data_IF_555890866510
#
_entry.id   IF_555890866510
#
_cell.length_a   1.000
_cell.length_b   1.000
_cell.length_c   1.000
_cell.angle_alpha   90.00
_cell.angle_beta   90.00
_cell.angle_gamma   90.00
#
_symmetry.space_group_name_H-M   'P 1'
#
loop_
_entity.id
_entity.type
_entity.pdbx_description
1 polymer ?
#
# COMPACT_ATOMS: atom_id res chain seq x y z
N UNK A 1 12.73 -11.39 -11.51
CA UNK A 1 12.87 -10.62 -9.76
C UNK A 1 11.55 -9.22 -10.10
N UNK A 2 11.24 -8.98 -8.82
CA UNK A 2 10.17 -7.78 -8.68
C UNK A 2 11.30 -6.86 -7.49
N UNK A 3 11.21 -5.81 -8.03
CA UNK A 3 11.97 -4.90 -7.05
C UNK A 3 10.73 -3.96 -6.92
N UNK A 4 10.27 -4.32 -5.07
CA UNK A 4 9.19 -3.33 -4.99
C UNK A 4 10.05 -2.22 -3.71
N UNK A 5 10.00 -0.93 -4.09
CA UNK A 5 10.24 0.32 -3.81
C UNK A 5 9.08 1.77 -2.90
N UNK A 6 8.87 1.52 -1.75
CA UNK A 6 7.83 2.00 -1.08
C UNK A 6 8.30 3.64 -1.48
N UNK A 7 9.03 4.65 -2.14
CA UNK A 7 8.78 5.72 -2.84
C UNK A 7 7.79 5.88 -4.10
N UNK A 8 7.77 7.09 -4.78
CA UNK A 8 7.20 7.48 -5.58
C UNK A 8 8.79 7.94 -6.54
N UNK A 9 8.30 7.27 -8.00
CA UNK A 9 9.60 7.87 -9.59
C UNK A 9 8.12 8.27 -10.53
N UNK A 10 9.36 8.78 -11.39
CA UNK A 10 8.66 8.78 -12.67
C UNK A 10 8.98 7.84 -13.59
N UNK A 11 7.90 6.61 -14.40
CA UNK A 11 8.11 5.76 -14.53
C UNK A 11 7.93 5.98 -16.39
N UNK A 12 8.32 6.19 -17.26
CA UNK A 12 8.53 6.94 -18.73
C UNK A 12 8.40 5.53 -19.47
N UNK A 13 7.71 5.08 -20.59
CA UNK A 13 7.82 4.00 -21.64
C UNK A 13 8.84 4.02 -22.22
N UNK A 14 9.64 5.13 -22.31
CA UNK A 14 10.71 4.99 -23.32
C UNK A 14 11.86 3.71 -22.22
N UNK A 15 12.05 3.83 -21.13
CA UNK A 15 12.64 2.71 -20.34
C UNK A 15 12.22 1.66 -19.88
N UNK A 16 11.18 1.34 -20.55
CA UNK A 16 10.31 -0.13 -20.39
C UNK A 16 8.69 -0.05 -20.51
N UNK A 17 8.41 -1.63 -20.26
CA UNK A 17 6.58 -1.45 -20.95
C UNK A 17 6.47 -1.29 -19.68
N UNK A 18 5.63 -0.60 -19.39
CA UNK A 18 4.87 0.16 -18.25
C UNK A 18 3.79 -1.07 -17.47
N UNK A 19 3.94 -1.08 -16.35
CA UNK A 19 2.74 -1.99 -15.58
C UNK A 19 2.42 -1.02 -14.71
N UNK A 20 1.18 -2.14 -14.34
CA UNK A 20 0.41 -1.54 -13.25
C UNK A 20 0.50 -1.54 -12.49
N UNK A 21 1.13 -0.48 -10.91
CA UNK A 21 0.84 -0.09 -9.80
C UNK A 21 -0.32 -0.42 -9.05
N UNK A 22 -0.16 -0.95 -7.70
CA UNK A 22 -1.35 -0.79 -7.14
C UNK A 22 -1.56 0.48 -5.79
N UNK A 23 -0.84 0.84 -6.05
CA UNK A 23 -0.60 2.39 -5.05
C UNK A 23 0.24 2.14 -3.52
N UNK A 24 0.75 1.58 -3.25
CA UNK A 24 1.18 0.54 -2.37
C UNK A 24 2.36 -0.52 -2.47
N UNK A 25 3.43 -0.20 -1.88
CA UNK A 25 4.55 -1.58 -2.06
C UNK A 25 4.17 -2.72 -1.20
N UNK A 26 2.97 -2.66 -0.13
CA UNK A 26 2.81 -3.77 0.20
C UNK A 26 1.46 -4.57 -0.83
N UNK A 27 0.45 -3.59 -1.35
CA UNK A 27 0.00 -3.96 -2.38
C UNK A 27 0.75 -5.11 -3.87
N UNK A 28 1.74 -4.22 -3.71
CA UNK A 28 2.61 -4.41 -5.13
C UNK A 28 3.09 -6.18 -4.26
N UNK A 29 3.40 -6.35 -3.34
CA UNK A 29 4.17 -7.55 -3.03
C UNK A 29 3.12 -8.47 -3.29
N UNK A 30 1.67 -8.16 -2.64
CA UNK A 30 0.55 -9.09 -2.94
C UNK A 30 0.32 -9.23 -4.47
N UNK A 31 -0.08 -8.32 -5.23
CA UNK A 31 -0.08 -8.67 -6.78
C UNK A 31 1.05 -9.43 -7.60
N UNK A 32 2.39 -9.60 -7.03
CA UNK A 32 3.50 -10.32 -7.20
C UNK A 32 3.14 -11.61 -6.86
N UNK A 33 2.60 -12.04 -5.83
CA UNK A 33 2.64 -13.05 -5.04
C UNK A 33 1.25 -13.66 -5.98
N UNK A 34 0.30 -13.30 -6.99
CA UNK A 34 -1.15 -13.73 -7.19
C UNK A 34 -2.19 -13.28 -6.82
N UNK A 35 -2.25 -12.73 -5.90
CA UNK A 35 -3.47 -11.78 -4.54
C UNK A 35 -4.44 -11.23 -5.81
N UNK A 36 -5.51 -11.59 -5.19
CA UNK A 36 -6.90 -11.03 -5.54
C UNK A 36 -6.01 -9.50 -5.42
N UNK A 37 -6.62 -8.16 -6.40
CA UNK A 37 -6.47 -6.94 -6.12
C UNK A 37 -7.76 -6.24 -6.19
N UNK A 38 -8.85 -6.82 -6.44
CA UNK A 38 -10.55 -5.97 -5.92
C UNK A 38 -10.56 -6.16 -4.38
N UNK A 39 -10.23 -7.45 -3.87
CA UNK A 39 -10.24 -7.67 -2.22
C UNK A 39 -8.85 -8.64 -1.80
N UNK A 40 -8.02 -7.05 -1.59
CA UNK A 40 -6.41 -7.71 -1.06
C UNK A 40 -6.31 -8.45 0.48
N UNK A 41 -5.82 -9.08 0.67
CA UNK A 41 -5.46 -9.69 1.94
C UNK A 41 -4.48 -8.66 3.38
N UNK A 42 -4.78 -7.23 2.59
CA UNK A 42 -3.33 -6.29 3.69
C UNK A 42 -3.96 -6.48 5.04
N UNK A 43 -5.22 -6.19 5.64
CA UNK A 43 -5.81 -5.96 6.63
C UNK A 43 -5.16 -7.60 7.13
N UNK A 44 -5.33 -8.19 6.72
CA UNK A 44 -4.67 -10.07 7.21
C UNK A 44 -2.94 -9.92 7.49
N UNK A 45 -2.39 -9.42 5.84
CA UNK A 45 -1.16 -9.51 6.32
C UNK A 45 -0.80 -8.55 7.29
N UNK A 46 -0.74 -7.33 7.46
CA UNK A 46 -0.28 -6.21 8.38
C UNK A 46 -1.05 -6.55 9.67
N UNK A 47 -1.68 -7.65 10.35
CA UNK A 47 -2.55 -8.10 11.60
C UNK A 47 -1.26 -8.90 11.57
N UNK A 48 -0.90 -9.72 10.95
CA UNK A 48 -0.05 -10.95 11.04
C UNK A 48 1.69 -10.47 11.05
N UNK A 49 1.98 -9.79 10.59
CA UNK A 49 3.43 -8.82 10.88
C UNK A 49 2.88 -8.64 12.00
N UNK A 50 2.17 -7.73 13.11
CA UNK A 50 2.29 -7.58 14.40
C UNK A 50 1.75 -8.09 15.46
N UNK A 51 1.25 -9.69 15.17
CA UNK A 51 0.86 -10.59 16.35
C UNK A 51 -0.52 -10.26 16.97
N UNK A 52 -1.13 -9.57 15.79
CA UNK A 52 -3.01 -8.95 16.33
C UNK A 52 -3.40 -10.18 16.35
N UNK A 53 -4.72 -10.56 17.06
CA UNK A 53 -5.44 -11.53 17.00
C UNK A 53 -6.73 -11.17 16.58
N UNK A 54 -7.73 -12.29 15.89
CA UNK A 54 -8.93 -11.83 15.25
C UNK A 54 -8.40 -11.31 14.01
N UNK A 55 -10.12 -10.76 13.12
CA UNK A 55 -9.97 -10.36 12.31
C UNK A 55 -10.11 -8.79 12.01
N UNK A 56 -8.93 -8.30 10.52
CA UNK A 56 -8.48 -6.79 10.61
C UNK A 56 -8.66 -6.40 9.14
N UNK A 57 -9.42 -5.74 8.99
CA UNK A 57 -9.77 -4.80 7.85
C UNK A 57 -8.58 -3.44 7.88
N UNK A 58 -8.00 -2.82 6.35
CA UNK A 58 -7.07 -1.34 6.76
C UNK A 58 -8.51 -0.25 7.13
N UNK A 59 -8.18 0.80 7.60
CA UNK A 59 -8.81 1.86 7.88
C UNK A 59 -8.41 2.68 7.40
N UNK A 60 -8.03 3.52 6.52
CA UNK A 60 -7.19 4.77 5.70
C UNK A 60 -7.91 6.30 6.03
N UNK A 61 -7.61 6.97 6.84
CA UNK A 61 -8.19 8.43 7.01
C UNK A 61 -7.69 9.11 5.56
N UNK A 62 -9.04 9.83 5.29
CA UNK A 62 -8.73 10.45 3.68
C UNK A 62 -9.54 11.94 3.65
N UNK A 63 -9.72 12.62 2.60
CA UNK A 63 -10.41 13.68 2.36
C UNK A 63 -11.50 13.45 1.30
N UNK A 64 -12.68 13.14 1.54
CA UNK A 64 -13.44 13.25 0.43
C UNK A 64 -14.57 14.53 0.24
N UNK A 65 -15.43 14.78 -1.37
CA UNK A 65 -16.17 16.09 -1.39
C UNK A 65 -17.55 15.32 -1.75
N UNK A 66 -18.58 15.93 -0.79
CA UNK A 66 -19.84 15.65 -1.14
C UNK A 66 -20.04 16.97 -2.34
N UNK A 67 -20.98 16.53 -3.56
CA UNK A 67 -21.94 17.12 -4.74
C UNK A 67 -23.21 17.11 -4.14
N UNK A 68 -24.21 17.53 -5.10
CA UNK A 68 -25.49 17.49 -4.60
C UNK A 68 -26.13 16.06 -4.83
N UNK A 69 -25.39 14.83 -5.76
CA UNK A 69 -25.95 13.93 -5.74
C UNK A 69 -24.36 12.54 -6.15
N UNK A 70 -23.18 13.16 -5.49
CA UNK A 70 -22.15 12.19 -5.52
C UNK A 70 -21.42 12.89 -4.10
N UNK A 71 -20.53 11.31 -4.00
CA UNK A 71 -19.56 11.66 -3.16
C UNK A 71 -18.12 11.24 -3.85
N UNK A 72 -16.92 12.24 -3.56
CA UNK A 72 -15.65 11.57 -4.55
C UNK A 72 -14.78 11.41 -3.25
N UNK A 73 -13.70 10.57 -3.19
CA UNK A 73 -12.28 11.09 -2.43
C UNK A 73 -11.78 11.95 -3.36
N UNK A 74 -11.02 13.08 -2.88
CA UNK A 74 -10.18 13.58 -3.77
C UNK A 74 -8.48 13.74 -2.85
N UNK A 75 -8.44 13.30 -1.82
CA UNK A 75 -7.20 13.50 -1.11
C UNK A 75 -7.30 12.06 -0.17
N UNK A 76 -5.49 10.99 -0.12
CA UNK A 76 -5.30 10.16 0.75
C UNK A 76 -3.81 10.32 0.70
N UNK A 77 -2.94 9.58 1.68
CA UNK A 77 -1.50 9.61 2.01
C UNK A 77 -1.22 11.25 2.15
N UNK A 78 0.09 11.52 1.53
CA UNK A 78 0.65 12.54 1.09
C UNK A 78 -0.32 13.84 1.30
N UNK A 79 -1.21 13.83 0.27
CA UNK A 79 -2.14 14.78 -0.34
C UNK A 79 -3.06 15.42 0.95
N UNK A 80 -3.21 14.76 1.94
CA UNK A 80 -3.62 15.01 3.24
C UNK A 80 -2.76 16.04 3.76
N UNK A 81 -1.40 16.22 3.58
CA UNK A 81 -0.83 17.14 4.20
C UNK A 81 -0.50 17.59 5.53
N UNK A 82 -1.79 16.50 6.17
CA UNK A 82 -1.23 16.18 7.72
C UNK A 82 0.03 15.95 8.43
N UNK A 83 0.49 16.43 10.01
CA UNK A 83 1.64 16.43 10.80
C UNK A 83 0.95 14.79 11.41
N UNK A 84 2.07 14.71 12.25
CA UNK A 84 2.15 13.63 13.21
C UNK A 84 1.41 13.89 14.11
N UNK A 85 1.08 14.88 14.62
CA UNK A 85 0.25 15.43 16.04
C UNK A 85 -1.24 15.58 15.38
N UNK A 86 -1.08 15.47 14.22
CA UNK A 86 -2.39 16.23 13.37
C UNK A 86 -3.67 14.66 13.32
N UNK A 87 -3.07 13.68 12.77
CA UNK A 87 -3.13 12.03 12.81
C UNK A 87 -2.67 11.19 13.77
N UNK A 88 -2.54 11.57 14.87
CA UNK A 88 -2.32 10.95 16.00
C UNK A 88 -3.78 11.65 16.95
N UNK A 89 -3.60 12.64 17.26
CA UNK A 89 -4.56 13.30 17.21
C UNK A 89 -6.13 12.47 17.02
N UNK A 90 -6.57 12.60 15.52
CA UNK A 90 -7.77 12.20 14.62
C UNK A 90 -7.88 10.38 15.07
N UNK A 91 -6.76 9.63 15.18
CA UNK A 91 -6.72 8.19 15.80
C UNK A 91 -6.94 8.53 17.14
N UNK A 92 -6.84 9.24 17.84
CA UNK A 92 -6.89 8.93 19.78
C UNK A 92 -8.46 8.92 19.81
N UNK A 93 -9.15 10.26 19.16
CA UNK A 93 -10.40 10.77 19.20
C UNK A 93 -11.28 9.54 18.19
N UNK A 94 -11.18 9.24 17.71
CA UNK A 94 -11.42 8.00 16.40
C UNK A 94 -11.85 6.85 17.32
N UNK A 95 -10.61 6.59 17.63
CA UNK A 95 -10.24 5.35 18.26
C UNK A 95 -11.07 5.33 19.70
N UNK A 96 -11.36 6.67 20.66
CA UNK A 96 -12.27 6.44 21.79
C UNK A 96 -13.70 6.17 21.64
N UNK A 97 -13.58 6.96 20.12
CA UNK A 97 -15.44 6.88 19.83
C UNK A 97 -16.03 5.30 19.71
N UNK A 98 -14.54 4.89 18.76
CA UNK A 98 -15.44 3.49 18.20
C UNK A 98 -15.46 2.32 19.32
N UNK A 99 -14.29 2.23 20.93
CA UNK A 99 -14.51 1.82 21.45
C UNK A 99 -15.57 1.88 22.78
N UNK A 100 -16.16 3.24 22.43
CA UNK A 100 -17.81 3.31 23.05
C UNK A 100 -18.96 2.01 22.29
N UNK A 101 -18.56 1.93 20.76
CA UNK A 101 -19.57 0.92 20.55
C UNK A 101 -18.71 -0.56 20.30
N UNK A 102 -17.57 -1.19 20.79
CA UNK A 102 -16.92 -2.33 21.10
C UNK A 102 -16.35 -2.48 20.32
N UNK A 103 -16.03 -1.59 19.32
CA UNK A 103 -14.92 -1.72 18.06
C UNK A 103 -13.11 -1.35 18.52
N UNK A 104 -12.38 -2.30 18.06
CA UNK A 104 -10.61 -1.28 18.65
C UNK A 104 -10.29 -1.38 17.00
N UNK A 105 -9.48 -0.23 17.37
CA UNK A 105 -8.43 0.31 16.51
C UNK A 105 -6.93 0.56 16.81
N UNK A 106 -6.62 -0.31 15.36
CA UNK A 106 -4.75 -0.34 15.85
C UNK A 106 -3.98 0.74 15.03
N UNK A 107 -2.96 1.25 15.64
CA UNK A 107 -2.26 2.61 14.79
C UNK A 107 -1.10 1.87 14.04
N UNK A 108 -1.27 1.81 12.86
CA UNK A 108 0.16 1.01 12.29
C UNK A 108 1.17 1.89 11.67
N UNK A 109 0.06 3.06 10.72
CA UNK A 109 1.20 4.02 10.45
C UNK A 109 0.36 5.34 10.03
N UNK A 110 0.34 6.58 9.82
CA UNK A 110 0.31 8.05 9.61
C UNK A 110 -1.16 7.81 8.49
N UNK A 111 -1.07 7.02 7.88
CA UNK A 111 -2.13 6.57 6.40
C UNK A 111 -2.91 5.36 6.25
N UNK A 112 -2.48 4.42 7.62
CA UNK A 112 -2.96 3.26 7.98
C UNK A 112 -3.21 2.81 9.11
N UNK A 113 -4.21 2.77 9.14
CA UNK A 113 -5.03 2.34 10.64
C UNK A 113 -5.53 0.71 10.43
N UNK A 114 -5.80 0.17 11.57
CA UNK A 114 -6.14 -1.45 11.34
C UNK A 114 -7.78 -1.12 12.11
N UNK A 115 -8.55 -1.52 11.53
CA UNK A 115 -9.65 -1.98 12.67
C UNK A 115 -10.28 -3.70 12.68
N UNK A 116 -10.01 -3.87 13.72
CA UNK A 116 -11.08 -5.06 13.68
C UNK A 116 -12.82 -5.31 13.91
N UNK A 117 -12.56 -6.25 13.38
CA UNK A 117 -13.82 -6.95 12.83
C UNK A 117 -14.49 -7.62 12.84
N UNK A 118 -14.13 -8.40 13.90
CA UNK A 118 -14.61 -9.92 14.84
C UNK A 118 -16.24 -10.00 14.16
N UNK A 119 -16.95 -10.77 14.14
CA UNK A 119 -18.61 -11.12 14.09
C UNK A 119 -19.27 -9.70 13.32
N UNK A 120 -18.31 -8.87 12.38
CA UNK A 120 -19.11 -8.49 11.14
C UNK A 120 -19.38 -8.85 9.71
N UNK A 121 -20.50 -8.46 9.15
CA UNK A 121 -20.54 -8.84 7.84
C UNK A 121 -19.82 -8.48 7.16
N UNK A 122 -18.97 -9.33 6.02
CA UNK A 122 -17.83 -9.55 5.12
C UNK A 122 -18.25 -8.18 4.52
N UNK A 123 -16.76 -7.33 4.70
CA UNK A 123 -16.59 -6.08 4.05
C UNK A 123 -15.99 -6.65 2.51
N UNK A 124 -17.02 -5.79 1.24
CA UNK A 124 -16.33 -6.13 -0.09
C UNK A 124 -16.47 -4.61 -0.67
N UNK A 125 -14.98 -4.02 -0.13
CA UNK A 125 -14.47 -2.75 -0.84
C UNK A 125 -13.45 -2.87 -1.01
N UNK A 126 -13.44 -2.30 -2.48
CA UNK A 126 -11.97 -2.02 -3.08
C UNK A 126 -10.85 -1.25 -2.50
N UNK A 127 -9.43 -1.12 -2.71
CA UNK A 127 -8.36 -0.38 -2.43
C UNK A 127 -9.10 0.82 -2.72
N UNK A 128 -8.60 1.72 -1.42
CA UNK A 128 -8.78 3.57 -1.76
C UNK A 128 -8.09 4.05 -2.95
N UNK A 129 -6.81 3.48 -3.36
CA UNK A 129 -6.39 3.79 -4.73
C UNK A 129 -7.30 3.43 -6.02
N UNK A 130 -7.63 2.63 -5.90
CA UNK A 130 -8.78 2.29 -7.04
C UNK A 130 -10.12 3.10 -6.92
N UNK A 131 -10.22 3.68 -5.83
CA UNK A 131 -12.12 4.24 -6.22
C UNK A 131 -11.75 6.23 -5.99
N UNK A 132 -10.20 6.14 -5.83
CA UNK A 132 -9.67 7.60 -5.73
C UNK A 132 -10.75 8.74 -7.04
N UNK A 133 -10.83 9.78 -6.81
CA UNK A 133 -11.38 10.24 -7.86
C UNK A 133 -12.60 9.79 -8.25
N UNK A 134 -13.38 9.11 -7.54
CA UNK A 134 -14.06 8.31 -8.45
C UNK A 134 -15.29 8.53 -7.73
N UNK A 135 -16.94 8.30 -8.12
CA UNK A 135 -18.00 8.45 -7.50
C UNK A 135 -17.83 7.11 -6.54
N UNK A 136 -18.16 7.68 -5.61
CA UNK A 136 -18.58 6.45 -3.88
C UNK A 136 -19.52 5.75 -4.26
N UNK A 137 -21.10 6.41 -4.53
CA UNK A 137 -22.11 5.84 -4.91
C UNK A 137 -22.51 4.40 -4.95
N UNK A 138 -21.59 3.93 -6.55
CA UNK A 138 -21.48 2.74 -6.93
C UNK A 138 -20.66 1.43 -5.69
N UNK A 139 -19.87 2.37 -4.87
CA UNK A 139 -18.96 1.36 -4.60
C UNK A 139 -19.37 1.37 -2.80
N UNK A 140 -20.57 2.50 -2.11
CA UNK A 140 -20.69 2.01 -0.85
C UNK A 140 -22.39 1.42 -0.95
N UNK A 141 -23.07 0.79 -2.26
CA UNK A 141 -23.93 -0.09 -2.68
C UNK A 141 -23.62 -1.35 -2.89
N UNK A 142 -22.31 -1.65 -2.68
CA UNK A 142 -21.60 -2.73 -2.72
C UNK A 142 -20.94 -3.57 -1.58
N UNK A 143 -20.81 -3.41 -0.95
CA UNK A 143 -19.81 -2.99 0.31
C UNK A 143 -20.35 -4.20 1.24
N UNK A 144 -22.17 -4.29 1.33
CA UNK A 144 -22.42 -6.03 2.05
C UNK A 144 -24.21 -5.99 1.58
N UNK A 145 -24.41 -7.30 2.00
CA UNK A 145 -25.78 -7.36 1.51
C UNK A 145 -26.50 -6.68 2.97
N UNK A 146 -26.21 -6.70 3.99
CA UNK A 146 -26.82 -5.93 5.43
C UNK A 146 -27.07 -4.45 5.86
N UNK A 147 -26.49 -3.55 4.90
CA UNK A 147 -25.91 -2.53 5.25
C UNK A 147 -25.23 -1.80 6.44
N UNK A 148 -24.59 -2.73 6.36
CA UNK A 148 -23.59 -2.20 7.95
C UNK A 148 -22.89 -1.74 7.90
N UNK A 149 -22.17 -1.91 6.88
CA UNK A 149 -20.52 -0.54 5.93
C UNK A 149 -21.70 0.34 6.02
N UNK A 150 -22.10 0.71 5.04
CA UNK A 150 -22.82 1.75 4.90
C UNK A 150 -23.54 2.45 6.05
N UNK A 151 -23.85 2.05 6.83
CA UNK A 151 -24.19 2.47 8.11
C UNK A 151 -23.42 3.10 9.29
N UNK A 152 -21.59 2.14 9.15
CA UNK A 152 -20.40 2.50 9.52
C UNK A 152 -19.62 3.66 9.08
N UNK A 153 -19.88 3.44 7.74
CA UNK A 153 -19.31 4.81 6.52
C UNK A 153 -20.20 6.30 6.92
N UNK A 154 -21.65 6.10 7.27
CA UNK A 154 -22.19 7.39 7.59
C UNK A 154 -22.02 7.56 8.50
N UNK A 155 -21.81 6.40 10.17
CA UNK A 155 -21.26 7.33 11.44
C UNK A 155 -20.19 8.00 11.36
N UNK A 156 -19.55 7.55 11.03
CA UNK A 156 -17.74 7.82 10.28
C UNK A 156 -17.73 9.24 9.76
N UNK A 157 -18.61 9.37 8.95
CA UNK A 157 -18.92 10.35 8.57
C UNK A 157 -19.62 11.48 9.17
N UNK A 158 -20.53 11.58 9.98
CA UNK A 158 -21.23 12.10 10.84
C UNK A 158 -19.65 12.32 12.39
N UNK A 159 -19.25 11.79 12.95
CA UNK A 159 -18.10 11.85 13.80
C UNK A 159 -17.32 12.55 12.83
N UNK A 160 -16.55 12.58 11.85
CA UNK A 160 -15.26 13.56 11.84
C UNK A 160 -16.21 15.03 11.08
N UNK A 161 -16.93 15.07 10.94
CA UNK A 161 -17.72 16.73 10.56
C UNK A 161 -18.34 17.35 12.05
N UNK A 162 -18.35 16.71 12.96
CA UNK A 162 -19.18 17.22 14.42
C UNK A 162 -17.83 17.47 14.94
N UNK A 163 -16.74 16.90 14.33
CA UNK A 163 -15.64 17.11 15.46
C UNK A 163 -14.13 18.25 14.72
N UNK A 164 -14.58 18.84 13.68
CA UNK A 164 -13.93 20.22 12.56
C UNK A 164 -13.41 20.63 13.27
N UNK A 165 -12.32 20.35 12.85
CA UNK A 165 -10.83 20.84 13.20
C UNK A 165 -10.56 21.39 11.65
N UNK A 166 -9.74 22.58 11.71
CA UNK A 166 -9.13 22.82 10.58
C UNK A 166 -8.18 21.33 9.75
N UNK A 167 -8.27 20.87 9.39
CA UNK A 167 -7.92 19.25 8.92
C UNK A 167 -8.31 19.41 7.44
N UNK A 168 -7.73 18.59 6.60
CA UNK A 168 -7.96 17.46 5.35
C UNK A 168 -8.14 15.93 5.79
N UNK A 169 -8.33 15.78 7.19
CA UNK A 169 -8.87 14.65 7.28
C UNK A 169 -9.96 14.91 7.67
N UNK A 170 -11.33 14.48 7.04
CA UNK A 170 -12.96 14.41 7.13
C UNK A 170 -13.46 13.13 6.92
N UNK A 171 -12.61 11.81 6.88
CA UNK A 171 -13.59 10.76 6.77
C UNK A 171 -12.13 9.29 7.12
N UNK A 172 -12.75 8.52 6.87
CA UNK A 172 -11.98 6.88 6.54
C UNK A 172 -12.93 5.97 5.38
N UNK A 173 -12.08 5.40 5.28
CA UNK A 173 -12.39 4.32 4.34
C UNK A 173 -11.82 2.93 4.95
N UNK A 174 -12.34 2.19 4.47
CA UNK A 174 -12.11 0.48 5.57
C UNK A 174 -12.10 -0.66 3.88
N UNK A 175 -11.12 -1.60 4.05
CA UNK A 175 -10.98 -2.10 2.92
C UNK A 175 -10.18 -3.16 3.49
N UNK A 176 -9.55 -4.45 2.15
CA UNK A 176 -8.69 -4.84 2.69
C UNK A 176 -8.70 -6.06 3.19
N UNK A 177 -10.01 -6.67 3.43
CA UNK A 177 -10.84 -7.99 4.20
C UNK A 177 -9.92 -9.03 3.64
N UNK A 178 -9.56 -9.27 2.11
CA UNK A 178 -9.34 -10.50 1.81
C UNK A 178 -8.31 -11.21 2.78
N UNK A 179 -8.12 -12.47 2.24
CA UNK A 179 -7.66 -14.05 3.50
C UNK A 179 -6.34 -14.06 2.96
N UNK A 180 -5.84 -13.68 3.85
CA UNK A 180 -4.28 -14.27 3.49
C UNK A 180 -4.27 -15.69 3.35
N UNK A 181 -3.62 -16.61 2.59
CA UNK A 181 -3.37 -17.81 2.25
C UNK A 181 -1.77 -18.46 2.87
N UNK A 182 -1.79 -19.51 3.30
CA UNK A 182 -0.60 -19.74 4.04
C UNK A 182 0.87 -19.10 3.45
N UNK A 183 2.01 -19.03 4.14
CA UNK A 183 2.72 -18.45 4.17
C UNK A 183 3.64 -18.99 2.63
N UNK A 184 4.04 -18.04 1.93
CA UNK A 184 4.78 -18.59 0.59
C UNK A 184 6.25 -18.36 1.09
N UNK A 185 6.43 -19.29 -0.43
CA UNK A 185 8.23 -20.02 -0.30
C UNK A 185 9.15 -18.65 -0.91
N UNK A 186 8.60 -17.82 -1.75
CA UNK A 186 8.86 -16.59 -2.78
C UNK A 186 10.21 -16.07 -1.74
N UNK A 187 11.38 -16.32 -2.12
CA UNK A 187 12.42 -15.34 -1.61
C UNK A 187 12.95 -14.16 -1.44
N UNK A 188 12.86 -13.02 -0.80
CA UNK A 188 12.47 -11.89 -0.31
C UNK A 188 13.70 -11.22 0.49
N UNK A 189 14.82 -10.52 -0.51
CA UNK A 189 15.59 -9.66 0.37
C UNK A 189 14.60 -8.26 0.71
N UNK A 190 14.87 -7.17 2.11
CA UNK A 190 13.95 -6.91 2.80
C UNK A 190 15.25 -5.67 3.37
N UNK A 191 14.61 -4.34 3.53
CA UNK A 191 15.16 -3.61 4.58
C UNK A 191 14.36 -4.19 6.07
N UNK A 192 15.08 -3.38 6.71
CA UNK A 192 14.37 -3.38 8.58
C UNK A 192 12.50 -2.89 8.64
N UNK A 193 12.53 -1.93 7.55
CA UNK A 193 11.14 -1.58 7.65
C UNK A 193 10.16 -1.91 7.31
N UNK A 194 10.34 -3.08 5.97
CA UNK A 194 9.73 -4.02 5.81
C UNK A 194 9.49 -5.80 6.35
N UNK A 195 10.25 -6.21 7.02
CA UNK A 195 11.12 -7.12 7.65
C UNK A 195 10.12 -8.01 8.06
N UNK A 196 9.07 -7.51 9.03
CA UNK A 196 8.06 -8.21 10.30
C UNK A 196 7.08 -8.11 8.85
N UNK A 197 6.89 -7.70 7.87
CA UNK A 197 5.86 -7.94 6.42
C UNK A 197 6.09 -8.81 5.84
N UNK A 198 7.68 -8.78 5.41
CA UNK A 198 7.81 -9.97 4.63
C UNK A 198 7.82 -11.10 5.18
N UNK A 199 8.29 -11.01 6.67
CA UNK A 199 8.10 -12.66 7.56
C UNK A 199 6.71 -12.63 7.50
N UNK A 200 5.72 -12.43 7.45
CA UNK A 200 4.29 -12.60 7.36
C UNK A 200 3.98 -13.28 5.72
N UNK A 201 4.38 -12.53 4.92
CA UNK A 201 3.78 -13.14 3.60
C UNK A 201 4.62 -14.31 3.55
N UNK A 202 6.15 -13.91 3.28
CA UNK A 202 6.64 -15.22 3.16
C UNK A 202 7.71 -15.64 4.48
N UNK A 203 8.16 -17.78 4.10
CA UNK A 203 8.80 -18.24 4.86
C UNK A 203 10.59 -18.16 4.69
N UNK A 204 10.81 -17.45 3.55
CA UNK A 204 11.51 -17.55 2.80
C UNK A 204 12.16 -15.95 3.23
N UNK A 205 12.45 -15.40 3.58
CA UNK A 205 12.91 -13.85 3.84
C UNK A 205 14.38 -13.71 4.63
N UNK A 206 15.39 -12.71 4.02
CA UNK A 206 16.54 -12.03 4.40
C UNK A 206 16.23 -11.00 4.46
N UNK A 207 16.37 -10.53 5.64
CA UNK A 207 16.96 -9.28 5.92
C UNK A 207 18.82 -8.71 5.34
N UNK A 208 18.37 -7.59 4.85
CA UNK A 208 19.47 -6.96 3.70
C UNK A 208 20.80 -6.39 4.23
N UNK A 209 22.24 -7.14 3.63
CA UNK A 209 23.37 -7.08 4.75
C UNK A 209 24.17 -6.60 2.97
N UNK A 210 25.04 -5.86 3.25
CA UNK A 210 26.09 -5.54 1.45
C UNK A 210 26.73 -6.78 1.41
N UNK A 211 26.83 -7.75 1.89
CA UNK A 211 27.27 -9.56 1.74
C UNK A 211 26.33 -9.99 0.93
N UNK A 212 24.76 -10.03 1.02
CA UNK A 212 24.40 -10.75 0.13
C UNK A 212 24.21 -10.27 -1.07
N UNK A 213 24.15 -11.80 -2.00
CA UNK A 213 23.77 -11.68 -3.13
C UNK A 213 22.23 -11.10 -3.63
N UNK A 214 22.02 -9.84 -3.43
CA UNK A 214 20.44 -9.20 -4.23
C UNK A 214 20.35 -9.98 -5.18
N UNK A 215 20.71 -9.91 -6.43
CA UNK A 215 20.26 -10.27 -7.81
C UNK A 215 19.90 -12.00 -7.27
N UNK A 216 19.76 -13.08 -6.90
CA UNK A 216 19.73 -14.64 -6.11
C UNK A 216 18.26 -14.38 -5.89
N UNK A 217 17.57 -13.29 -5.52
CA UNK A 217 16.25 -13.23 -4.75
C UNK A 217 15.16 -12.77 -5.91
N UNK A 218 13.99 -13.48 -5.68
CA UNK A 218 12.67 -13.10 -6.41
C UNK A 218 12.36 -11.99 -6.19
N UNK A 219 12.14 -11.19 -5.14
CA UNK A 219 11.63 -10.02 -4.47
C UNK A 219 12.56 -9.27 -3.74
N UNK A 220 13.05 -8.15 -4.29
CA UNK A 220 13.84 -7.16 -3.40
C UNK A 220 12.39 -5.73 -3.03
N UNK A 221 12.30 -6.12 -1.83
CA UNK A 221 11.10 -5.09 -1.24
C UNK A 221 11.68 -4.10 -0.20
N UNK A 222 12.12 -2.49 -0.43
CA UNK A 222 12.61 -1.98 0.06
C UNK A 222 11.63 -0.55 0.40
N UNK A 223 11.88 -0.12 1.66
CA UNK A 223 11.35 1.32 1.99
C UNK A 223 11.93 2.38 0.79
N UNK A 224 13.40 2.30 0.68
CA UNK A 224 14.02 3.60 -0.38
C UNK A 224 14.90 2.57 -0.94
N UNK A 225 15.42 2.96 -2.36
CA UNK A 225 16.58 2.04 -2.87
C UNK A 225 17.64 2.44 -2.43
N UNK A 226 17.91 3.53 -1.69
CA UNK A 226 19.09 3.99 -0.57
C UNK A 226 19.13 3.26 0.85
N UNK A 227 18.43 2.47 0.92
CA UNK A 227 18.39 1.14 1.90
C UNK A 227 19.85 0.13 1.10
N UNK A 228 20.03 0.03 0.09
CA UNK A 228 20.74 -0.75 -0.88
C UNK A 228 22.55 0.03 -0.62
N UNK A 229 23.37 -0.59 -0.58
CA UNK A 229 24.77 0.05 -0.96
C UNK A 229 24.66 0.26 -2.55
N UNK A 230 25.62 1.49 -2.74
CA UNK A 230 25.81 2.19 -4.15
C UNK A 230 25.89 0.72 -4.92
N UNK A 231 26.52 -0.19 -4.74
CA UNK A 231 27.45 -1.24 -5.51
C UNK A 231 25.81 -2.64 -6.25
N UNK A 232 25.21 -2.53 -4.66
CA UNK A 232 23.64 -3.38 -5.18
C UNK A 232 22.73 -2.29 -5.85
N UNK A 233 22.66 -1.35 -5.70
CA UNK A 233 22.10 -0.39 -6.62
C UNK A 233 22.37 -0.55 -8.36
N UNK A 234 23.25 -0.57 -8.29
CA UNK A 234 23.95 -0.33 -9.56
C UNK A 234 23.76 -1.69 -10.00
N UNK A 235 23.92 -2.86 -9.66
CA UNK A 235 23.90 -4.20 -9.97
C UNK A 235 22.47 -4.39 -10.30
N UNK A 236 21.74 -4.02 -9.66
CA UNK A 236 20.19 -4.16 -9.64
C UNK A 236 19.49 -3.36 -10.67
N UNK A 237 19.95 -2.39 -11.03
CA UNK A 237 19.85 -1.80 -12.87
C UNK A 237 20.29 -2.19 -13.87
N UNK A 238 21.19 -2.92 -13.74
CA UNK A 238 21.79 -3.50 -14.75
C UNK A 238 21.20 -5.23 -15.31
N UNK A 239 20.25 -5.37 -14.10
CA UNK A 239 19.32 -6.92 -14.40
C UNK A 239 17.98 -6.71 -14.87
N UNK A 240 17.50 -7.85 -15.91
CA UNK A 240 16.24 -7.54 -16.06
C UNK A 240 15.12 -7.75 -14.90
N UNK A 241 14.12 -6.82 -14.79
CA UNK A 241 13.73 -7.07 -13.39
C UNK A 241 12.13 -6.28 -13.81
N UNK A 242 11.12 -6.28 -13.16
CA UNK A 242 9.81 -5.67 -13.05
C UNK A 242 10.15 -4.92 -11.73
N UNK A 243 9.83 -3.49 -11.89
CA UNK A 243 9.91 -2.27 -10.78
C UNK A 243 8.77 -2.15 -10.62
N UNK A 244 8.37 -2.01 -9.33
CA UNK A 244 7.23 -1.16 -8.94
C UNK A 244 7.54 0.05 -7.93
N UNK A 245 7.07 0.91 -7.64
CA UNK A 245 6.85 2.60 -7.10
C UNK A 245 5.63 2.19 -6.58
N UNK A 246 4.88 3.43 -5.91
CA UNK A 246 3.70 3.30 -5.07
C UNK A 246 2.89 4.00 -6.33
N UNK A 247 3.10 4.92 -6.99
CA UNK A 247 2.95 5.21 -8.17
C UNK A 247 3.12 5.09 -9.94
N UNK A 248 3.89 4.31 -9.73
CA UNK A 248 4.16 3.30 -11.30
C UNK A 248 4.70 2.31 -11.46
N UNK A 249 4.85 1.48 -12.50
CA UNK A 249 5.36 0.01 -12.24
C UNK A 249 5.93 0.12 -13.50
N UNK A 250 7.23 -0.62 -13.67
CA UNK A 250 7.11 -1.06 -15.54
C UNK A 250 8.54 -2.05 -15.54
N UNK A 251 8.69 -2.66 -16.72
CA UNK A 251 9.67 -4.02 -16.86
C UNK A 251 10.88 -3.09 -17.94
N UNK A 252 12.30 -3.37 -16.80
CA UNK A 252 13.40 -2.98 -17.50
C UNK A 252 13.80 -3.94 -18.06
N UNK A 253 14.21 -4.05 -19.39
CA UNK A 253 14.92 -4.77 -19.68
C UNK A 253 16.58 -4.96 -19.51
N UNK A 254 17.23 -5.69 -20.29
CA UNK A 254 18.90 -5.50 -19.77
C UNK A 254 19.40 -3.85 -20.14
N UNK A 255 19.70 -3.40 -19.94
CA UNK A 255 20.19 -2.13 -20.60
C UNK A 255 21.78 -2.47 -21.43
N UNK A 256 21.69 -2.42 -22.62
CA UNK A 256 22.86 -3.01 -23.09
C UNK A 256 23.96 -1.58 -23.43
N UNK A 257 24.29 -1.08 -22.32
CA UNK A 257 24.64 -0.10 -22.04
C UNK A 257 26.39 -0.10 -22.94
N UNK A 258 26.50 -1.03 -23.62
CA UNK A 258 28.05 -1.17 -24.30
C UNK A 258 27.54 -0.47 -25.57
N UNK A 259 26.19 -0.25 -26.14
CA UNK A 259 25.46 0.46 -27.06
C UNK A 259 26.01 2.12 -27.66
N UNK A 260 26.01 2.50 -26.35
CA UNK A 260 26.05 4.15 -26.52
C UNK A 260 27.24 4.52 -25.93
N UNK A 261 28.20 3.71 -26.01
CA UNK A 261 29.75 4.26 -25.77
C UNK A 261 30.23 3.87 -27.34
N UNK A 262 30.02 3.41 -28.29
CA UNK A 262 30.43 2.69 -29.64
C UNK A 262 30.04 3.95 -30.55
N UNK A 263 29.03 4.34 -30.28
CA UNK A 263 28.07 5.32 -31.04
C UNK A 263 29.24 7.03 -31.30
N UNK A 264 29.47 7.03 -29.38
CA UNK A 264 30.71 8.27 -29.43
C UNK A 264 32.00 7.92 -29.65
N UNK A 265 32.52 6.85 -30.43
CA UNK A 265 33.89 6.64 -31.12
C UNK A 265 33.41 6.41 -32.71
N UNK A 266 32.52 6.57 -33.14
CA UNK A 266 32.49 6.60 -34.69
C UNK A 266 31.89 7.38 -35.21
N UNK A 267 31.46 8.61 -34.67
CA UNK A 267 31.69 10.09 -35.12
C UNK A 267 32.97 11.01 -35.32
N UNK A 268 33.91 10.74 -35.09
CA UNK A 268 35.51 11.45 -34.95
C UNK A 268 36.37 10.99 -36.68
N UNK A 269 35.62 11.46 -37.30
CA UNK A 269 36.45 11.77 -38.51
C UNK A 269 35.84 12.80 -39.08
#
# INVERSE_FOLDING_TARGET
MNVIINTESDCDSKEGKLLKSQGLAVLNLLACGGYDLVNPPIGNLLKSSHSLEGDWVVLTPMHWQASHNDAVIVALDKDLRVTDEEVKYWFDLYSAYLAEEGASLYFYDKYTWLLRVDDKPPLNAKPIYQVLNKSLMPELSQLDETMYWQKFFTESQMFFSSNARKSLINGVWAWGSGKLKTKKTTSICTDKHFLAVAQAYSSNVTLYDPSVNVSGFEVVLLHDIDSLSELHQVEIKKIPAHWYWNNCALIKAKSHWFTRLWRSLTHAD
#
